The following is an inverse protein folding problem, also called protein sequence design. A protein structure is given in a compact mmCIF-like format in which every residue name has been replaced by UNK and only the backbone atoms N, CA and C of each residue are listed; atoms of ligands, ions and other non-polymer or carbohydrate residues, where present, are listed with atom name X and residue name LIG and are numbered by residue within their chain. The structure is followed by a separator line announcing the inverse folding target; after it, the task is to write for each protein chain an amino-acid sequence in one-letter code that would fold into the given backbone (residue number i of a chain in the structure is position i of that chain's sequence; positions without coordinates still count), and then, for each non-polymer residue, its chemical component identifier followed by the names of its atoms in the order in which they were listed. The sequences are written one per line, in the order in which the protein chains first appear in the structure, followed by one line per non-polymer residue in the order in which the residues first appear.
data_IF_645382516031
#
_entry.id   IF_645382516031
#
_cell.length_a   1.000
_cell.length_b   1.000
_cell.length_c   1.000
_cell.angle_alpha   90.00
_cell.angle_beta   90.00
_cell.angle_gamma   90.00
#
_symmetry.space_group_name_H-M   'P 1'
#
loop_
_entity.id
_entity.type
_entity.pdbx_description
1 polymer ?
#
# COMPACT_ATOMS: atom_id res chain seq x y z
N UNK A 1 4.77 -23.60 28.60
CA UNK A 1 4.09 -22.61 27.64
C UNK A 1 3.68 -22.94 26.16
N UNK A 2 2.56 -22.37 26.10
CA UNK A 2 1.58 -22.78 24.45
C UNK A 2 2.59 -22.60 23.43
N UNK A 3 2.76 -23.41 22.82
CA UNK A 3 3.82 -23.43 21.61
C UNK A 3 2.84 -22.14 20.86
N UNK A 4 3.24 -21.34 20.32
CA UNK A 4 2.72 -20.39 19.08
C UNK A 4 2.84 -20.78 17.89
N UNK A 5 1.91 -21.48 17.51
CA UNK A 5 1.76 -21.62 16.06
C UNK A 5 1.61 -20.63 15.09
N UNK A 6 2.86 -20.85 14.11
CA UNK A 6 2.52 -19.52 13.27
C UNK A 6 2.32 -20.04 11.92
N UNK A 7 1.56 -20.70 11.94
CA UNK A 7 0.63 -21.47 10.66
C UNK A 7 -0.51 -21.63 11.14
N UNK A 8 -1.94 -21.27 10.35
CA UNK A 8 -3.23 -22.29 10.64
C UNK A 8 -2.98 -23.36 10.37
N UNK A 9 -4.31 -23.86 10.52
CA UNK A 9 -4.56 -25.47 9.96
C UNK A 9 -4.14 -25.91 8.46
N UNK A 10 -5.21 -25.30 7.82
CA UNK A 10 -5.21 -24.57 6.09
C UNK A 10 -3.86 -24.78 5.56
N UNK A 11 -3.16 -23.69 6.56
CA UNK A 11 -1.61 -23.46 5.76
C UNK A 11 -0.69 -24.94 5.93
N UNK A 12 -0.84 -25.42 7.18
CA UNK A 12 -0.18 -26.93 7.77
C UNK A 12 -0.89 -27.78 6.42
N UNK A 13 -2.22 -28.14 6.25
CA UNK A 13 -2.24 -29.34 5.78
C UNK A 13 -2.06 -29.06 3.83
N UNK A 14 -2.27 -27.67 3.64
CA UNK A 14 -1.39 -27.22 2.26
C UNK A 14 0.27 -27.40 1.95
N UNK A 15 0.50 -27.13 2.95
CA UNK A 15 2.39 -27.87 3.14
C UNK A 15 2.68 -29.08 3.68
N UNK A 16 1.82 -29.62 4.04
CA UNK A 16 2.43 -31.01 4.83
C UNK A 16 1.30 -32.00 4.32
N UNK A 17 0.52 -31.99 4.08
CA UNK A 17 -0.89 -33.19 3.62
C UNK A 17 -0.31 -34.22 2.39
N UNK A 18 -0.49 -35.15 2.14
CA UNK A 18 -0.50 -36.25 1.04
C UNK A 18 -1.64 -35.40 -0.22
N UNK A 19 -1.00 -35.66 -1.26
CA UNK A 19 -2.13 -34.90 -2.12
C UNK A 19 -2.87 -36.06 -2.35
N UNK A 20 -3.86 -35.54 -2.85
CA UNK A 20 -5.35 -36.40 -3.22
C UNK A 20 -5.66 -36.06 -4.42
N UNK A 21 -5.74 -34.73 -5.04
CA UNK A 21 -5.67 -34.85 -6.14
C UNK A 21 -5.39 -35.39 -7.61
N UNK A 22 -5.70 -35.57 -8.49
CA UNK A 22 -5.39 -36.51 -9.75
C UNK A 22 -3.86 -35.72 -10.56
N UNK A 23 -4.10 -34.15 -10.28
CA UNK A 23 -2.39 -33.60 -10.97
C UNK A 23 -1.32 -34.08 -10.33
N UNK A 24 -1.63 -33.43 -8.95
CA UNK A 24 -0.89 -33.48 -8.29
C UNK A 24 0.25 -35.39 -7.62
N UNK A 25 -0.86 -36.31 -8.11
CA UNK A 25 -0.55 -37.60 -8.00
C UNK A 25 0.21 -37.72 -9.09
N UNK A 26 0.06 -37.65 -10.05
CA UNK A 26 0.40 -37.85 -11.62
C UNK A 26 1.64 -36.91 -11.70
N UNK A 27 1.74 -35.88 -11.22
CA UNK A 27 2.90 -34.56 -11.28
C UNK A 27 4.24 -35.45 -10.07
N UNK A 28 4.20 -35.99 -9.20
CA UNK A 28 4.58 -36.35 -7.80
C UNK A 28 4.77 -37.66 -7.33
N UNK A 29 3.47 -38.33 -8.15
CA UNK A 29 3.65 -39.93 -7.23
C UNK A 29 3.82 -41.11 -8.47
N UNK A 30 3.91 -40.78 -10.11
CA UNK A 30 4.55 -41.37 -11.19
C UNK A 30 5.66 -42.15 -10.68
N UNK A 31 5.96 -43.19 -10.65
CA UNK A 31 7.09 -44.55 -10.65
C UNK A 31 7.63 -44.18 -11.67
N UNK A 32 9.10 -44.25 -11.90
CA UNK A 32 10.01 -44.36 -13.27
C UNK A 32 10.55 -45.81 -13.03
N UNK A 33 11.11 -46.05 -14.18
CA UNK A 33 11.54 -47.35 -14.39
C UNK A 33 12.69 -48.03 -13.61
N UNK A 34 13.53 -47.29 -12.87
CA UNK A 34 14.55 -47.02 -11.88
C UNK A 34 13.82 -47.27 -10.24
N UNK A 35 12.62 -46.48 -10.16
CA UNK A 35 11.66 -47.13 -9.10
C UNK A 35 11.28 -48.08 -9.23
N UNK A 36 10.83 -48.93 -10.08
CA UNK A 36 10.18 -49.75 -9.94
C UNK A 36 11.06 -51.02 -9.97
N UNK A 37 12.48 -50.78 -10.39
CA UNK A 37 13.23 -51.89 -10.28
C UNK A 37 13.74 -52.03 -8.46
N UNK A 38 13.82 -50.70 -7.94
CA UNK A 38 14.06 -50.95 -6.15
C UNK A 38 13.17 -51.44 -5.64
N UNK A 39 11.54 -50.94 -6.15
CA UNK A 39 11.00 -51.38 -5.34
C UNK A 39 10.18 -52.84 -5.55
N UNK A 40 10.69 -53.44 -7.05
CA UNK A 40 10.55 -55.15 -6.64
C UNK A 40 11.45 -56.51 -5.95
N UNK A 41 12.50 -55.45 -5.34
CA UNK A 41 13.46 -56.11 -4.66
C UNK A 41 13.02 -56.27 -3.32
N UNK A 42 11.82 -55.73 -2.65
CA UNK A 42 10.80 -55.96 -1.74
C UNK A 42 9.50 -57.20 -2.18
N UNK A 43 9.79 -58.03 -1.00
CA UNK A 43 9.18 -59.12 -1.08
C UNK A 43 7.72 -59.14 -0.50
N UNK A 44 6.99 -59.77 -1.26
CA UNK A 44 5.51 -59.35 -0.71
C UNK A 44 5.00 -57.73 -1.37
N UNK A 45 3.79 -58.06 -1.69
CA UNK A 45 2.97 -56.76 -2.39
C UNK A 45 3.06 -55.57 -1.07
N UNK A 46 2.71 -56.34 0.45
CA UNK A 46 2.16 -54.79 1.42
C UNK A 46 3.58 -54.54 1.22
N UNK A 47 4.86 -54.81 1.35
CA UNK A 47 5.84 -54.47 1.90
C UNK A 47 6.31 -53.18 0.11
N UNK A 48 6.16 -53.75 -1.30
CA UNK A 48 6.21 -52.93 -2.58
C UNK A 48 5.58 -51.71 -2.14
N UNK A 49 4.34 -51.79 -1.97
CA UNK A 49 3.42 -50.75 -1.59
C UNK A 49 3.90 -50.06 -0.86
N UNK A 50 4.41 -50.70 0.32
CA UNK A 50 4.58 -49.54 1.58
C UNK A 50 5.74 -48.67 1.33
N UNK A 51 6.94 -49.69 0.35
CA UNK A 51 8.33 -48.81 -0.09
C UNK A 51 8.15 -47.69 -0.98
N UNK A 52 7.19 -47.82 -2.07
CA UNK A 52 6.44 -46.90 -2.87
C UNK A 52 6.13 -45.73 -2.30
N UNK A 53 4.86 -45.90 -1.70
CA UNK A 53 4.44 -45.08 -0.53
C UNK A 53 5.01 -44.08 0.30
N UNK A 54 6.15 -44.65 0.80
CA UNK A 54 7.23 -43.53 1.46
C UNK A 54 8.38 -42.80 0.25
N UNK A 55 8.83 -43.63 -0.90
CA UNK A 55 9.11 -42.77 -1.52
C UNK A 55 8.55 -41.83 -2.03
N UNK A 56 7.14 -41.86 -2.33
CA UNK A 56 6.34 -40.55 -2.87
C UNK A 56 6.09 -39.69 -1.84
N UNK A 57 5.95 -40.00 -0.90
CA UNK A 57 5.61 -39.19 0.35
C UNK A 57 7.24 -37.75 0.80
N UNK A 58 8.34 -38.58 0.13
CA UNK A 58 9.72 -38.25 0.18
C UNK A 58 9.83 -37.32 -0.88
N UNK A 59 8.97 -37.56 -2.21
CA UNK A 59 9.01 -36.54 -3.05
C UNK A 59 8.48 -35.33 -2.96
N UNK A 60 6.92 -36.20 -1.89
CA UNK A 60 6.32 -34.81 -2.19
C UNK A 60 5.05 -35.19 -0.97
N UNK A 61 5.14 -34.56 0.22
CA UNK A 61 5.47 -33.08 0.32
C UNK A 61 6.91 -33.27 0.72
N UNK A 62 7.33 -34.35 0.76
CA UNK A 62 8.79 -33.68 1.23
C UNK A 62 9.21 -34.84 2.76
N UNK A 63 8.16 -35.41 3.36
CA UNK A 63 8.72 -35.73 5.01
C UNK A 63 8.29 -36.93 5.40
N UNK A 64 8.80 -37.57 6.13
CA UNK A 64 8.41 -39.35 6.40
C UNK A 64 6.88 -38.91 6.78
N UNK A 65 6.52 -40.35 6.87
CA UNK A 65 5.27 -40.81 7.51
C UNK A 65 4.80 -40.76 8.84
N UNK A 66 3.82 -40.46 9.89
CA UNK A 66 3.91 -40.77 11.24
C UNK A 66 3.63 -42.34 11.26
N UNK A 67 3.40 -42.73 12.32
CA UNK A 67 3.60 -44.08 12.51
C UNK A 67 2.01 -43.94 12.79
N UNK A 68 0.84 -44.91 12.20
CA UNK A 68 -0.15 -44.90 12.36
C UNK A 68 -1.26 -43.90 11.67
N UNK A 69 -0.22 -43.15 10.72
CA UNK A 69 -1.25 -42.03 9.66
C UNK A 69 -2.05 -42.74 8.72
N UNK A 70 -3.48 -41.78 8.08
CA UNK A 70 -4.31 -42.64 7.63
C UNK A 70 -4.45 -42.09 6.60
N UNK A 71 -3.85 -42.76 5.15
CA UNK A 71 -3.36 -42.86 4.01
C UNK A 71 -4.90 -42.86 3.44
N UNK A 72 -4.85 -42.04 2.29
CA UNK A 72 -6.40 -41.67 1.58
C UNK A 72 -6.46 -42.82 0.06
N UNK A 73 -7.27 -43.41 0.41
CA UNK A 73 -7.80 -44.70 -1.11
C UNK A 73 -6.71 -43.83 -2.24
N UNK A 74 -7.38 -43.33 -2.13
CA UNK A 74 -6.91 -42.48 -3.65
C UNK A 74 -5.53 -42.89 -4.37
N UNK A 75 -4.58 -42.56 -2.89
CA UNK A 75 -2.99 -42.38 -2.94
C UNK A 75 -3.07 -43.80 -3.55
N UNK A 76 -3.21 -44.31 -2.33
CA UNK A 76 -2.97 -46.15 -2.58
C UNK A 76 -3.69 -46.89 -3.64
N UNK A 77 -4.56 -46.78 -4.44
CA UNK A 77 -5.03 -46.67 -5.74
C UNK A 77 -4.00 -46.57 -6.42
N UNK A 78 -4.00 -45.32 -6.64
CA UNK A 78 -2.82 -44.21 -7.90
C UNK A 78 -1.41 -45.50 -7.58
N UNK A 79 -0.83 -45.89 -6.71
CA UNK A 79 0.55 -46.04 -6.42
C UNK A 79 0.19 -47.55 -6.43
N UNK A 80 -0.82 -48.15 -6.24
CA UNK A 80 -0.91 -49.76 -6.25
C UNK A 80 -1.63 -50.34 -8.03
N UNK A 81 -1.97 -49.46 -8.82
CA UNK A 81 -2.53 -49.57 -10.12
C UNK A 81 -0.99 -49.36 -10.94
N UNK A 82 0.27 -48.66 -10.44
CA UNK A 82 1.66 -48.82 -11.19
C UNK A 82 2.12 -50.05 -10.69
N UNK A 83 1.88 -50.52 -9.91
CA UNK A 83 2.63 -51.74 -9.36
C UNK A 83 1.52 -53.13 -9.44
N UNK A 84 0.59 -52.94 -10.00
CA UNK A 84 -0.17 -54.43 -10.35
C UNK A 84 -1.04 -55.38 -8.76
N UNK A 85 -0.71 -53.85 -7.71
CA UNK A 85 -0.95 -54.32 -6.41
C UNK A 85 -1.98 -53.68 -5.76
N UNK A 86 -3.08 -54.63 -5.10
CA UNK A 86 -4.41 -53.84 -4.51
C UNK A 86 -4.20 -52.52 -3.12
N UNK A 87 -4.77 -51.48 -3.33
CA UNK A 87 -4.50 -50.71 -2.53
C UNK A 87 -4.64 -51.62 -0.93
N UNK A 88 -5.74 -51.84 -0.69
CA UNK A 88 -5.85 -53.04 0.35
C UNK A 88 -4.59 -53.54 1.30
N UNK A 89 -3.87 -54.11 0.37
CA UNK A 89 -2.36 -54.39 0.93
C UNK A 89 -1.89 -54.05 1.90
N UNK A 90 -1.95 -52.80 1.88
CA UNK A 90 -0.96 -52.04 2.65
C UNK A 90 -1.64 -51.64 4.35
N UNK A 91 -2.53 -52.31 4.72
CA UNK A 91 -3.23 -53.19 6.17
C UNK A 91 -2.67 -53.48 7.16
N UNK A 92 -1.46 -55.12 6.48
CA UNK A 92 -0.61 -55.20 7.17
C UNK A 92 0.95 -54.65 7.48
N UNK A 93 0.89 -53.84 6.76
CA UNK A 93 2.37 -53.17 6.66
C UNK A 93 2.66 -51.72 7.48
N UNK A 94 1.05 -50.98 7.91
CA UNK A 94 1.42 -50.63 9.05
C UNK A 94 1.83 -51.28 10.60
N UNK A 95 1.64 -52.64 10.75
CA UNK A 95 2.03 -53.24 11.43
C UNK A 95 4.00 -53.40 12.23
N UNK A 96 4.29 -53.26 11.43
CA UNK A 96 5.63 -53.44 11.60
C UNK A 96 6.57 -52.14 11.51
N UNK A 97 6.93 -52.04 12.68
CA UNK A 97 7.85 -50.37 12.71
C UNK A 97 9.08 -51.13 11.89
N UNK A 98 9.82 -51.99 12.14
CA UNK A 98 11.26 -52.99 11.85
C UNK A 98 11.58 -52.52 10.28
N UNK A 99 10.51 -53.05 9.40
CA UNK A 99 9.95 -52.91 8.12
C UNK A 99 10.28 -51.24 7.59
N UNK A 100 9.31 -50.61 7.92
CA UNK A 100 9.60 -48.96 7.96
C UNK A 100 10.74 -48.57 8.12
N UNK A 101 11.57 -48.61 8.92
CA UNK A 101 12.93 -47.89 9.26
C UNK A 101 13.71 -48.75 8.10
N UNK A 102 13.90 -49.73 7.67
CA UNK A 102 14.55 -50.39 6.74
C UNK A 102 14.56 -50.33 5.56
N UNK A 103 13.31 -50.11 5.28
CA UNK A 103 12.56 -49.25 3.98
C UNK A 103 13.20 -47.73 3.55
N UNK A 104 13.12 -47.13 4.85
CA UNK A 104 13.30 -45.49 5.00
C UNK A 104 14.97 -45.22 4.99
N UNK A 105 16.08 -46.28 5.45
CA UNK A 105 17.50 -46.38 5.33
C UNK A 105 17.48 -46.50 3.91
N UNK A 106 16.87 -47.65 3.36
CA UNK A 106 17.79 -47.70 1.84
C UNK A 106 16.70 -46.45 0.93
N UNK A 107 15.53 -45.97 1.52
CA UNK A 107 15.22 -45.08 0.38
C UNK A 107 16.19 -43.78 0.24
N UNK A 108 16.91 -43.78 1.66
CA UNK A 108 18.17 -42.49 2.22
C UNK A 108 19.40 -43.35 0.78
N UNK A 109 19.70 -44.14 1.21
CA UNK A 109 20.92 -44.74 0.17
C UNK A 109 20.98 -44.32 -1.10
N UNK A 110 19.51 -45.32 -1.46
CA UNK A 110 19.37 -45.53 -3.06
C UNK A 110 18.97 -43.73 -3.69
N UNK A 111 18.67 -42.90 -3.15
CA UNK A 111 18.14 -41.64 -3.62
C UNK A 111 18.70 -40.44 -3.26
N UNK A 112 19.11 -40.43 -1.88
CA UNK A 112 20.33 -39.55 -1.68
C UNK A 112 19.39 -38.63 -0.52
N UNK A 113 18.43 -39.02 0.02
CA UNK A 113 17.50 -38.13 1.34
C UNK A 113 18.49 -38.14 2.03
N UNK A 114 18.73 -36.92 2.78
CA UNK A 114 19.43 -36.80 3.97
C UNK A 114 18.02 -36.55 5.22
N UNK A 115 18.87 -36.36 6.24
CA UNK A 115 18.21 -36.20 7.66
C UNK A 115 18.09 -34.58 8.03
N UNK A 116 17.35 -33.58 8.57
CA UNK A 116 17.29 -32.99 8.14
C UNK A 116 18.29 -32.35 10.17
N UNK A 117 19.54 -32.64 9.93
CA UNK A 117 20.52 -33.10 11.33
C UNK A 117 22.03 -32.23 10.14
N UNK A 118 22.97 -32.29 11.18
CA UNK A 118 24.38 -31.96 10.90
C UNK A 118 24.76 -30.46 10.15
N UNK A 119 25.64 -30.34 9.05
CA UNK A 119 26.08 -29.67 8.16
C UNK A 119 24.56 -28.92 7.33
N UNK A 120 24.08 -30.08 6.63
CA UNK A 120 22.61 -29.23 6.05
C UNK A 120 22.02 -28.53 6.38
N UNK A 121 21.72 -29.37 7.83
CA UNK A 121 20.68 -28.58 8.69
C UNK A 121 20.79 -26.87 8.51
N UNK A 122 21.90 -26.57 9.64
CA UNK A 122 23.02 -25.39 10.04
C UNK A 122 23.02 -24.45 8.33
N UNK A 123 23.22 -25.54 7.26
CA UNK A 123 23.60 -24.36 5.84
C UNK A 123 21.83 -23.96 5.37
N UNK A 124 20.87 -24.57 6.19
CA UNK A 124 19.15 -24.68 5.44
C UNK A 124 18.95 -23.46 6.88
N UNK A 125 19.42 -23.48 7.54
CA UNK A 125 18.69 -22.52 8.84
C UNK A 125 19.83 -21.10 8.23
N UNK A 126 20.73 -21.00 7.65
CA UNK A 126 21.94 -19.61 7.69
C UNK A 126 21.08 -19.65 6.64
N UNK A 127 20.68 -19.65 5.53
CA UNK A 127 19.58 -19.53 4.42
C UNK A 127 18.38 -19.12 5.14
N UNK A 128 17.78 -19.71 5.86
CA UNK A 128 16.51 -18.93 6.19
C UNK A 128 16.05 -18.06 6.72
N UNK A 129 16.98 -17.45 7.48
CA UNK A 129 17.94 -16.36 8.15
C UNK A 129 17.78 -14.89 7.39
N UNK A 130 18.51 -15.28 6.02
CA UNK A 130 18.38 -14.27 4.88
C UNK A 130 17.59 -14.26 4.41
N UNK A 131 16.52 -15.66 3.90
CA UNK A 131 15.15 -15.10 3.66
C UNK A 131 14.50 -14.19 4.82
N UNK A 132 14.70 -14.13 5.34
CA UNK A 132 13.43 -13.73 6.52
C UNK A 132 12.98 -12.51 6.63
N UNK A 133 14.07 -11.37 6.18
CA UNK A 133 13.56 -10.10 5.58
C UNK A 133 12.96 -9.63 4.70
N UNK A 134 12.94 -10.61 3.66
CA UNK A 134 11.91 -10.49 2.34
C UNK A 134 10.68 -11.04 2.35
N UNK A 135 10.68 -11.89 3.40
CA UNK A 135 9.66 -13.07 3.52
C UNK A 135 8.20 -12.16 4.05
N UNK A 136 7.04 -12.17 3.05
CA UNK A 136 6.00 -11.16 3.58
C UNK A 136 5.13 -11.78 5.10
N UNK A 137 4.98 -13.19 4.32
CA UNK A 137 4.20 -14.07 5.29
C UNK A 137 4.63 -15.01 6.51
N UNK A 138 4.27 -15.79 7.28
CA UNK A 138 5.10 -16.67 7.96
C UNK A 138 4.56 -17.81 7.20
N UNK A 139 3.81 -18.28 6.25
CA UNK A 139 3.47 -19.08 5.13
C UNK A 139 3.83 -19.17 4.35
N UNK A 140 4.48 -17.67 3.62
CA UNK A 140 5.94 -17.81 2.63
C UNK A 140 6.76 -17.83 2.65
N UNK A 141 7.34 -17.66 4.06
CA UNK A 141 8.64 -18.23 4.89
C UNK A 141 9.14 -19.66 4.74
N UNK A 142 7.88 -20.42 5.49
CA UNK A 142 7.35 -21.75 5.37
C UNK A 142 7.36 -22.59 4.41
N UNK A 143 6.84 -22.15 3.70
CA UNK A 143 7.05 -22.45 1.95
C UNK A 143 8.17 -22.37 1.26
N UNK A 144 8.84 -21.68 1.74
CA UNK A 144 10.08 -21.16 1.08
C UNK A 144 11.52 -22.08 1.66
N UNK A 145 11.19 -22.46 2.93
CA UNK A 145 11.77 -23.34 3.85
C UNK A 145 11.57 -25.10 3.02
N UNK A 146 10.29 -25.57 3.06
CA UNK A 146 9.50 -26.70 2.35
C UNK A 146 9.91 -26.72 1.16
N UNK A 147 10.36 -26.14 0.24
CA UNK A 147 10.60 -25.80 -0.87
C UNK A 147 12.51 -26.11 -1.15
N UNK A 148 12.97 -25.51 -0.55
CA UNK A 148 14.35 -25.61 -0.01
C UNK A 148 14.87 -26.72 0.05
N UNK A 149 14.23 -27.41 1.22
CA UNK A 149 14.41 -28.52 1.92
C UNK A 149 14.51 -29.96 1.00
N UNK A 150 13.19 -29.97 0.16
CA UNK A 150 13.17 -30.48 -1.16
C UNK A 150 13.67 -30.78 -2.27
N UNK A 151 14.24 -29.42 -2.70
CA UNK A 151 15.33 -29.11 -3.54
C UNK A 151 16.87 -29.66 -3.09
N UNK A 152 17.15 -29.62 -2.34
CA UNK A 152 18.15 -30.15 -1.32
C UNK A 152 18.47 -31.59 -0.64
N UNK A 153 17.00 -32.54 -1.07
CA UNK A 153 16.80 -33.82 -0.59
C UNK A 153 16.83 -34.19 0.31
N UNK A 154 16.60 -33.00 1.48
CA UNK A 154 16.33 -32.83 2.81
C UNK A 154 15.25 -33.50 3.18
N UNK A 155 14.88 -34.50 4.19
CA UNK A 155 13.58 -34.82 4.43
C UNK A 155 13.55 -33.82 5.51
N UNK A 156 12.30 -33.80 5.74
CA UNK A 156 11.54 -32.34 6.22
C UNK A 156 11.35 -32.62 7.54
N UNK A 157 11.99 -31.60 8.43
CA UNK A 157 11.88 -32.21 10.13
C UNK A 157 9.91 -32.24 10.43
N UNK A 158 9.81 -32.34 11.81
CA UNK A 158 8.29 -32.20 12.66
C UNK A 158 7.87 -30.69 12.13
N UNK A 159 6.80 -30.76 11.91
CA UNK A 159 5.71 -29.09 11.57
C UNK A 159 6.33 -28.51 12.87
N UNK A 160 6.38 -28.63 14.15
CA UNK A 160 7.02 -27.83 14.95
C UNK A 160 8.18 -27.46 14.96
N UNK A 161 9.14 -28.43 14.26
CA UNK A 161 10.65 -27.32 14.28
C UNK A 161 10.54 -26.34 13.15
N UNK A 162 9.42 -26.84 12.05
CA UNK A 162 9.80 -25.94 10.81
C UNK A 162 9.13 -24.53 11.39
N UNK A 163 8.14 -24.49 12.03
CA UNK A 163 7.25 -23.28 12.72
C UNK A 163 8.23 -22.42 13.45
N UNK A 164 9.04 -23.35 14.65
CA UNK A 164 9.99 -22.85 15.54
C UNK A 164 11.32 -22.35 15.00
N UNK A 165 11.82 -22.61 13.62
CA UNK A 165 12.65 -22.08 12.93
C UNK A 165 12.71 -21.18 12.05
N UNK A 166 11.02 -20.79 11.55
CA UNK A 166 10.76 -19.71 10.58
C UNK A 166 10.30 -18.72 11.84
N UNK A 167 9.63 -18.75 12.90
CA UNK A 167 9.55 -18.16 14.14
C UNK A 167 10.98 -17.27 14.66
N UNK A 168 12.00 -18.15 14.66
CA UNK A 168 13.10 -17.58 15.22
C UNK A 168 14.14 -16.83 13.91
N UNK A 169 13.97 -17.45 12.53
CA UNK A 169 14.42 -16.34 11.73
C UNK A 169 13.82 -14.62 11.37
N UNK A 170 11.94 -14.93 11.66
CA UNK A 170 11.44 -13.93 11.75
C UNK A 170 11.91 -12.69 12.61
N UNK A 171 12.18 -13.08 14.02
CA UNK A 171 12.28 -12.28 15.18
C UNK A 171 13.64 -11.71 14.77
N UNK A 172 15.00 -12.78 14.45
CA UNK A 172 16.57 -12.27 14.29
C UNK A 172 16.24 -11.33 13.09
N UNK A 173 15.73 -11.27 11.96
CA UNK A 173 15.07 -10.27 11.03
C UNK A 173 14.83 -9.13 11.10
N UNK A 174 13.71 -8.90 12.52
CA UNK A 174 13.11 -8.06 12.78
C UNK A 174 14.22 -7.15 13.37
N UNK A 175 15.06 -8.00 14.52
CA UNK A 175 15.87 -7.42 15.35
C UNK A 175 17.11 -6.65 13.84
N UNK A 176 17.44 -7.37 13.42
CA UNK A 176 18.46 -6.54 12.27
C UNK A 176 18.32 -5.35 11.38
N UNK A 177 16.80 -5.43 11.19
CA UNK A 177 15.72 -4.19 10.33
C UNK A 177 16.40 -3.24 11.69
N UNK A 178 15.73 -3.48 12.85
CA UNK A 178 15.52 -2.44 13.98
C UNK A 178 17.11 -1.65 14.23
N UNK A 179 17.97 -2.86 14.18
CA UNK A 179 19.39 -1.84 14.86
C UNK A 179 19.99 -1.48 13.92
N UNK A 180 19.68 -1.86 11.94
CA UNK A 180 20.15 -1.34 11.38
C UNK A 180 19.77 0.05 10.66
N UNK A 181 18.27 0.60 11.38
CA UNK A 181 17.97 1.96 11.69
C UNK A 181 18.42 2.60 12.51
N UNK A 182 18.25 2.11 13.68
CA UNK A 182 19.56 2.54 14.78
C UNK A 182 20.66 3.10 15.09
N UNK A 183 21.26 2.19 14.28
CA UNK A 183 22.85 2.49 14.14
C UNK A 183 23.49 3.77 12.84
N UNK A 184 22.07 4.09 12.50
CA UNK A 184 21.88 4.96 11.37
C UNK A 184 21.73 6.49 11.81
N UNK A 185 20.97 6.61 13.19
CA UNK A 185 20.61 7.59 13.86
C UNK A 185 21.97 7.85 14.65
N UNK A 186 22.42 9.46 14.10
CA UNK A 186 22.97 9.69 15.43
C UNK A 186 22.45 10.03 16.81
N UNK A 187 23.44 9.96 18.03
CA UNK A 187 23.01 10.97 18.82
C UNK A 187 22.20 12.45 19.35
N UNK A 188 22.25 12.81 18.20
CA UNK A 188 21.49 13.97 18.45
C UNK A 188 20.13 13.62 17.88
N UNK A 189 20.00 12.93 16.98
CA UNK A 189 18.67 12.50 16.34
C UNK A 189 17.94 11.62 16.96
N UNK A 190 18.46 10.62 18.01
CA UNK A 190 18.31 9.56 19.17
C UNK A 190 17.25 10.56 20.38
N UNK A 191 18.01 11.54 21.17
CA UNK A 191 17.66 12.28 21.88
C UNK A 191 16.51 13.09 20.94
N UNK A 192 16.49 13.72 20.12
CA UNK A 192 14.81 14.74 19.68
C UNK A 192 13.88 13.51 19.15
N UNK A 193 14.11 12.30 18.58
CA UNK A 193 12.73 11.29 18.76
C UNK A 193 12.55 10.64 20.06
N UNK A 194 13.28 10.75 21.10
CA UNK A 194 13.06 10.24 22.17
C UNK A 194 12.16 11.72 22.91
N UNK A 195 12.52 12.77 22.80
CA UNK A 195 11.77 13.64 22.97
C UNK A 195 10.49 13.93 22.29
N UNK A 196 10.10 13.30 20.80
CA UNK A 196 8.89 13.08 20.83
C UNK A 196 7.45 12.61 21.92
N UNK A 197 8.28 11.69 22.36
CA UNK A 197 7.42 10.90 23.10
C UNK A 197 7.53 11.42 24.79
N UNK A 198 8.28 11.88 25.14
CA UNK A 198 8.36 12.96 26.32
C UNK A 198 8.00 14.60 26.62
N UNK A 199 8.11 15.06 24.95
CA UNK A 199 7.69 16.82 24.84
C UNK A 199 5.93 16.48 25.20
N UNK A 200 5.48 17.13 26.09
CA UNK A 200 3.78 17.27 25.81
C UNK A 200 3.35 18.68 25.56
N UNK A 201 2.48 18.85 24.60
CA UNK A 201 1.55 20.20 24.29
C UNK A 201 0.55 20.21 25.18
N UNK A 202 0.19 21.77 25.45
CA UNK A 202 -0.80 22.11 25.97
C UNK A 202 -2.15 21.58 26.30
N UNK A 203 -2.46 20.17 25.58
CA UNK A 203 -3.72 19.51 25.74
C UNK A 203 -2.94 17.88 26.29
N UNK A 204 -1.64 18.15 26.67
CA UNK A 204 -1.39 16.82 27.48
C UNK A 204 -1.17 15.64 26.64
N UNK A 205 -0.83 15.98 25.19
CA UNK A 205 -0.45 15.05 24.11
C UNK A 205 0.81 15.37 23.84
N UNK A 206 1.27 13.77 23.73
CA UNK A 206 2.93 14.07 23.01
C UNK A 206 2.96 14.42 22.10
N UNK A 207 4.23 15.07 21.33
CA UNK A 207 4.85 15.25 20.02
C UNK A 207 4.55 14.35 18.76
N UNK A 208 4.68 13.09 19.88
CA UNK A 208 3.92 12.11 18.61
C UNK A 208 2.89 11.52 18.18
N UNK A 209 1.80 11.60 19.27
CA UNK A 209 0.51 11.25 19.29
C UNK A 209 0.10 12.53 18.36
N UNK A 210 0.61 14.25 18.85
CA UNK A 210 0.16 15.11 17.59
C UNK A 210 0.74 14.81 16.53
N UNK A 211 1.86 14.25 15.70
CA UNK A 211 2.24 13.89 14.48
C UNK A 211 1.63 13.19 13.96
N UNK A 212 0.78 12.11 14.60
CA UNK A 212 -0.16 11.16 14.56
C UNK A 212 -1.90 11.61 13.77
N UNK A 213 -1.86 12.51 14.31
CA UNK A 213 -3.01 13.58 14.06
C UNK A 213 -3.42 14.35 12.74
N UNK A 214 -3.51 13.81 11.48
CA UNK A 214 -3.82 14.86 10.58
C UNK A 214 -5.37 14.09 9.68
N UNK A 215 -5.92 15.21 9.47
CA UNK A 215 -6.81 14.70 8.26
C UNK A 215 -6.80 15.73 7.11
N UNK A 216 -7.79 15.78 6.30
CA UNK A 216 -7.43 16.91 4.89
C UNK A 216 -8.73 17.87 5.45
N UNK A 217 -7.96 18.87 5.33
CA UNK A 217 -8.69 19.98 5.69
C UNK A 217 -9.61 20.92 4.49
N UNK A 218 -10.32 22.10 4.92
CA UNK A 218 -11.00 22.49 3.95
C UNK A 218 -10.76 24.08 4.20
N UNK A 219 -9.65 24.44 5.16
CA UNK A 219 -9.70 26.40 5.06
C UNK A 219 -8.12 26.59 5.52
N UNK A 220 -8.01 28.10 5.30
CA UNK A 220 -6.27 28.39 5.38
C UNK A 220 -5.64 27.67 6.84
N UNK A 221 -6.71 27.43 8.10
CA UNK A 221 -6.14 27.43 9.56
C UNK A 221 -5.84 25.87 9.47
N UNK A 222 -6.73 24.83 9.22
CA UNK A 222 -6.38 23.50 8.77
C UNK A 222 -4.97 23.25 8.18
N UNK A 223 -4.87 24.14 6.87
CA UNK A 223 -3.47 23.83 6.03
C UNK A 223 -2.55 24.91 6.77
N UNK A 224 -2.92 25.64 7.68
CA UNK A 224 -1.38 25.90 8.95
C UNK A 224 -1.00 25.09 9.32
N UNK A 225 -1.98 24.06 10.15
CA UNK A 225 -1.65 23.09 11.20
C UNK A 225 -1.18 21.99 10.72
N UNK A 226 -1.38 21.73 9.32
CA UNK A 226 -0.58 20.66 8.76
C UNK A 226 1.06 21.00 8.29
N UNK A 227 1.23 22.13 8.05
CA UNK A 227 2.39 22.73 7.58
C UNK A 227 3.36 23.33 9.15
N UNK A 228 2.75 23.42 10.19
CA UNK A 228 3.05 23.12 11.28
C UNK A 228 3.71 21.89 11.86
N UNK A 229 2.96 21.00 11.74
CA UNK A 229 3.48 19.33 11.71
C UNK A 229 4.53 19.35 10.86
N UNK A 230 4.36 19.69 9.40
CA UNK A 230 5.72 19.18 8.50
C UNK A 230 7.04 20.06 8.59
N UNK A 231 7.20 21.33 9.29
CA UNK A 231 8.09 21.95 9.54
C UNK A 231 8.57 21.60 11.02
N UNK A 232 8.17 21.04 12.00
CA UNK A 232 8.58 20.49 13.15
C UNK A 232 8.98 19.13 12.53
N UNK A 233 7.98 18.12 11.85
CA UNK A 233 9.27 16.59 11.23
C UNK A 233 10.50 17.14 10.48
N UNK A 234 10.86 18.48 10.10
CA UNK A 234 11.90 18.20 9.08
C UNK A 234 13.03 18.95 10.13
N UNK A 235 12.49 19.91 11.01
CA UNK A 235 13.49 20.20 12.16
C UNK A 235 13.98 19.25 12.63
N UNK A 236 13.23 18.01 12.84
CA UNK A 236 14.80 16.58 13.40
C UNK A 236 15.73 16.39 12.64
N UNK A 237 15.68 17.05 11.50
CA UNK A 237 16.91 16.62 10.85
C UNK A 237 16.75 15.13 10.07
N UNK A 238 15.92 14.26 10.15
CA UNK A 238 15.81 13.08 9.50
C UNK A 238 16.09 13.04 8.17
N UNK A 239 17.66 12.11 7.72
CA UNK A 239 17.28 11.95 6.22
C UNK A 239 16.95 10.73 5.87
N UNK A 240 15.84 10.42 5.40
CA UNK A 240 15.11 9.13 4.55
C UNK A 240 16.24 7.90 4.33
N UNK A 241 17.44 8.50 4.06
CA UNK A 241 18.30 6.92 4.06
C UNK A 241 18.80 6.36 4.92
N UNK A 242 18.01 6.89 6.26
CA UNK A 242 18.06 5.83 7.72
C UNK A 242 16.92 4.55 7.26
N UNK A 243 16.37 4.58 6.08
CA UNK A 243 15.48 3.23 5.95
C UNK A 243 16.08 2.32 5.06
N UNK A 244 17.35 3.05 4.46
CA UNK A 244 17.77 2.08 3.26
C UNK A 244 17.91 0.75 3.26
N UNK A 245 17.68 -0.18 2.22
CA UNK A 245 17.78 -1.38 2.02
C UNK A 245 16.97 -2.05 3.41
N UNK A 246 15.88 -1.27 3.54
CA UNK A 246 14.39 -1.94 4.58
C UNK A 246 13.86 -1.86 3.44
N UNK A 247 12.90 -3.09 3.32
CA UNK A 247 11.86 -3.85 2.40
C UNK A 247 10.84 -3.06 2.56
N UNK A 248 9.94 -2.23 1.89
CA UNK A 248 8.78 -1.31 1.82
C UNK A 248 8.09 -2.04 2.69
N UNK A 249 7.10 -3.37 2.99
CA UNK A 249 6.35 -3.77 3.50
C UNK A 249 7.22 -4.17 5.12
N UNK A 250 8.01 -4.02 5.24
CA UNK A 250 9.23 -3.80 6.60
C UNK A 250 8.57 -2.31 7.06
N UNK A 251 9.16 -1.58 6.35
CA UNK A 251 8.38 0.11 6.75
C UNK A 251 6.81 -0.08 7.15
N UNK A 252 6.51 -0.26 6.23
CA UNK A 252 4.93 -0.37 6.39
C UNK A 252 4.07 -0.97 7.57
N UNK A 253 5.28 -2.50 7.82
CA UNK A 253 4.96 -2.82 9.05
C UNK A 253 5.12 -2.01 10.32
N UNK A 254 6.11 -1.87 10.54
CA UNK A 254 6.56 -0.82 11.54
C UNK A 254 5.95 0.66 11.97
N UNK A 255 5.57 1.23 10.49
CA UNK A 255 4.53 2.42 10.63
C UNK A 255 3.72 1.98 11.00
N UNK A 256 2.20 0.67 10.68
CA UNK A 256 1.53 0.09 11.59
C UNK A 256 1.69 -0.07 13.27
N UNK A 257 2.77 0.10 13.48
CA UNK A 257 2.51 -0.58 14.90
C UNK A 257 3.01 0.92 15.60
N UNK A 258 3.65 1.74 15.05
CA UNK A 258 3.54 3.02 15.46
C UNK A 258 2.22 3.78 15.91
N UNK A 259 1.54 3.66 14.71
CA UNK A 259 0.21 4.02 14.74
C UNK A 259 -0.75 3.78 15.65
N UNK A 260 -0.23 2.25 16.29
CA UNK A 260 -1.20 1.29 16.93
C UNK A 260 -0.86 1.71 18.71
N UNK A 261 0.38 2.02 18.37
CA UNK A 261 1.02 2.47 19.97
C UNK A 261 0.78 3.52 20.45
N UNK A 262 0.41 3.67 21.98
CA UNK A 262 0.22 5.24 22.52
C UNK A 262 1.99 5.45 23.32
N UNK A 263 1.85 6.62 24.12
CA UNK A 263 3.17 6.97 23.59
C UNK A 263 4.24 6.56 25.27
N UNK A 264 3.35 5.52 26.59
CA UNK A 264 3.58 4.66 27.12
C UNK A 264 3.95 3.09 26.14
N UNK A 265 3.36 2.96 26.06
CA UNK A 265 3.60 1.41 25.01
C UNK A 265 4.67 1.74 24.55
N UNK A 266 5.07 2.51 23.28
CA UNK A 266 6.47 3.01 23.11
C UNK A 266 7.70 3.23 23.90
N UNK A 267 7.19 3.89 25.04
CA UNK A 267 8.86 3.64 26.56
C UNK A 267 8.98 2.58 26.49
N UNK A 268 7.74 1.87 26.87
CA UNK A 268 8.20 0.49 27.40
C UNK A 268 8.95 -0.95 26.43
N UNK A 269 9.37 -0.15 24.85
CA UNK A 269 10.03 -1.00 24.14
C UNK A 269 11.56 -0.40 24.22
N UNK A 270 12.12 -1.98 24.03
CA UNK A 270 13.79 -2.15 23.56
C UNK A 270 14.32 -0.44 22.66
N UNK A 271 15.74 0.34 22.73
CA UNK A 271 15.80 1.58 22.26
C UNK A 271 15.87 1.10 20.88
N UNK A 272 16.72 0.05 20.18
CA UNK A 272 16.55 -0.06 19.04
C UNK A 272 15.61 0.03 18.46
N UNK A 273 14.43 -1.08 18.62
CA UNK A 273 13.18 -1.28 18.26
C UNK A 273 12.02 0.24 18.21
N UNK A 274 12.22 0.87 19.21
CA UNK A 274 11.67 1.69 19.73
C UNK A 274 12.07 3.25 18.80
N UNK A 275 13.51 3.27 18.66
CA UNK A 275 13.93 4.71 17.77
C UNK A 275 13.34 3.78 15.78
N UNK A 276 13.49 2.74 15.71
CA UNK A 276 13.24 2.07 14.58
C UNK A 276 11.78 2.15 14.36
N UNK A 277 10.87 2.08 15.18
CA UNK A 277 9.11 2.39 15.04
C UNK A 277 9.28 3.85 14.35
N UNK A 278 9.53 4.82 15.10
CA UNK A 278 9.57 6.31 15.36
C UNK A 278 10.32 6.79 14.09
N UNK A 279 11.70 6.77 14.13
CA UNK A 279 12.08 7.34 12.74
C UNK A 279 11.46 7.15 11.79
N UNK A 280 11.23 5.52 11.63
CA UNK A 280 10.31 5.45 10.27
C UNK A 280 8.37 5.94 10.35
N UNK A 281 8.42 6.32 11.18
CA UNK A 281 7.01 7.34 11.86
C UNK A 281 6.84 8.23 11.05
N UNK A 282 8.36 9.23 11.81
CA UNK A 282 8.42 10.17 11.14
C UNK A 282 8.91 10.56 9.77
N UNK A 283 9.28 9.65 8.99
CA UNK A 283 9.66 9.51 7.62
C UNK A 283 8.46 9.53 6.82
N UNK A 284 7.41 8.43 7.55
CA UNK A 284 6.58 8.33 6.40
C UNK A 284 5.45 9.08 6.62
N UNK A 285 5.42 9.75 7.71
CA UNK A 285 4.48 10.84 8.19
C UNK A 285 5.05 12.57 7.79
N UNK A 286 5.84 12.47 7.67
CA UNK A 286 6.49 13.95 6.54
C UNK A 286 5.54 13.88 5.28
N UNK A 287 6.27 12.64 5.16
CA UNK A 287 5.40 12.58 2.75
C UNK A 287 3.76 12.57 3.08
N UNK A 288 3.34 11.44 4.07
CA UNK A 288 1.93 11.63 4.32
C UNK A 288 1.42 12.69 4.58
N UNK A 289 2.06 13.85 5.30
CA UNK A 289 1.22 15.22 5.97
C UNK A 289 1.67 15.76 4.71
N UNK A 290 2.95 15.96 3.75
CA UNK A 290 2.88 16.71 2.48
C UNK A 290 1.81 16.55 1.70
N UNK A 291 1.33 15.25 1.55
CA UNK A 291 0.16 14.57 0.69
C UNK A 291 -0.96 15.76 0.91
N UNK A 292 -1.43 15.27 2.47
CA UNK A 292 -2.52 15.85 2.75
C UNK A 292 -2.48 17.60 3.02
N UNK A 293 -1.43 18.13 2.93
CA UNK A 293 -1.19 19.78 2.76
C UNK A 293 -1.66 20.09 1.03
N UNK A 294 -1.41 19.00 0.39
CA UNK A 294 -1.44 19.17 -1.11
C UNK A 294 -2.86 19.17 -1.68
N UNK A 295 -4.22 18.34 -0.50
CA UNK A 295 -4.71 17.84 -0.94
C UNK A 295 -6.16 18.87 0.16
N UNK A 296 -5.65 19.49 0.60
CA UNK A 296 -5.84 20.29 2.05
C UNK A 296 -6.08 21.70 0.82
N UNK A 297 -5.06 21.77 -0.01
CA UNK A 297 -4.75 23.27 -0.74
C UNK A 297 -6.07 23.30 -1.83
N UNK A 298 -6.02 22.05 -2.35
CA UNK A 298 -6.84 21.36 -3.62
C UNK A 298 -8.67 21.86 -3.47
N UNK A 299 -9.27 21.20 -1.82
CA UNK A 299 -10.32 21.50 -1.40
C UNK A 299 -10.44 23.43 -1.13
N UNK A 300 -9.32 23.96 -0.89
CA UNK A 300 -9.42 25.27 -1.31
C UNK A 300 -9.59 26.08 -2.35
N UNK A 301 -9.04 25.48 -3.20
CA UNK A 301 -9.48 25.72 -4.58
C UNK A 301 -10.58 25.54 -5.54
N UNK A 302 -10.90 24.09 -5.06
CA UNK A 302 -12.17 23.92 -5.39
C UNK A 302 -13.56 24.39 -4.81
N UNK A 303 -13.03 24.87 -3.52
CA UNK A 303 -14.36 25.88 -2.69
C UNK A 303 -14.06 27.29 -3.24
N UNK A 304 -12.98 28.02 -3.49
CA UNK A 304 -13.04 29.21 -4.19
C UNK A 304 -13.55 29.37 -5.30
N UNK A 305 -12.97 28.27 -6.24
CA UNK A 305 -14.15 28.24 -7.54
C UNK A 305 -15.09 27.77 -7.64
N UNK A 306 -15.76 27.26 -6.66
CA UNK A 306 -17.21 26.61 -6.80
C UNK A 306 -18.22 28.52 -6.38
N UNK A 307 -17.16 29.03 -5.70
CA UNK A 307 -18.06 30.65 -4.69
C UNK A 307 -17.92 31.11 -5.95
N UNK A 308 -17.02 31.43 -6.54
CA UNK A 308 -16.74 32.30 -7.76
C UNK A 308 -17.50 32.03 -9.13
N UNK A 309 -17.45 30.82 -9.41
CA UNK A 309 -18.85 30.80 -10.55
C UNK A 309 -20.37 30.99 -9.87
N UNK A 310 -20.89 30.56 -8.41
CA UNK A 310 -21.85 30.61 -7.91
C UNK A 310 -22.21 32.08 -8.28
N UNK A 311 -21.15 32.98 -7.98
CA UNK A 311 -21.45 34.61 -7.97
C UNK A 311 -21.63 35.39 -9.56
N UNK A 312 -20.74 34.72 -10.52
CA UNK A 312 -20.80 34.62 -11.89
C UNK A 312 -22.53 34.36 -12.38
N UNK A 313 -22.78 33.32 -12.25
CA UNK A 313 -24.42 32.32 -12.42
C UNK A 313 -25.13 33.37 -11.94
N UNK A 314 -25.67 33.84 -10.51
CA UNK A 314 -26.19 34.73 -9.89
C UNK A 314 -25.93 36.19 -10.71
N UNK A 315 -24.80 36.09 -11.29
CA UNK A 315 -24.94 38.01 -11.58
C UNK A 315 -25.47 37.77 -13.13
N UNK A 316 -24.99 37.06 -14.14
CA UNK A 316 -25.66 36.23 -15.34
C UNK A 316 -27.17 36.06 -14.68
N UNK A 317 -27.64 35.46 -14.10
CA UNK A 317 -29.01 35.39 -13.85
C UNK A 317 -29.96 36.43 -13.48
N UNK A 318 -29.36 37.64 -12.67
CA UNK A 318 -29.89 38.45 -12.62
C UNK A 318 -30.31 39.31 -13.56
N UNK A 319 -29.36 39.35 -14.61
CA UNK A 319 -29.32 40.14 -16.04
C UNK A 319 -29.93 39.70 -16.42
N UNK A 320 -31.08 38.53 -16.64
CA UNK A 320 -31.96 37.80 -17.85
C UNK A 320 -32.86 38.82 -18.62
N UNK A 321 -33.84 39.30 -16.79
CA UNK A 321 -34.90 39.96 -17.21
C UNK A 321 -34.16 41.44 -18.30
N UNK A 322 -33.32 42.35 -17.77
CA UNK A 322 -32.55 43.11 -18.57
C UNK A 322 -31.94 42.80 -20.25
N UNK A 323 -31.66 41.38 -19.78
CA UNK A 323 -30.89 41.14 -21.41
C UNK A 323 -32.39 41.26 -22.14
N UNK A 324 -33.39 40.84 -21.81
CA UNK A 324 -34.49 40.33 -22.60
C UNK A 324 -35.22 41.33 -23.06
N UNK A 325 -35.34 42.42 -22.18
CA UNK A 325 -36.62 44.02 -22.02
C UNK A 325 -35.34 44.47 -23.48
N UNK A 326 -33.84 44.33 -23.16
CA UNK A 326 -33.06 45.31 -23.87
C UNK A 326 -33.32 44.40 -25.53
N UNK A 327 -33.13 43.32 -25.21
CA UNK A 327 -33.09 42.45 -26.70
C UNK A 327 -34.84 42.59 -27.65
N UNK A 328 -35.60 43.07 -26.89
CA UNK A 328 -37.00 43.01 -27.29
C UNK A 328 -37.05 44.74 -27.71
N UNK A 329 -36.46 45.80 -27.10
CA UNK A 329 -36.43 47.17 -27.31
C UNK A 329 -35.77 47.31 -28.63
N UNK A 330 -34.66 46.24 -28.64
CA UNK A 330 -33.78 46.53 -29.90
C UNK A 330 -34.52 45.80 -31.03
N UNK A 331 -35.56 44.83 -30.47
CA UNK A 331 -36.05 44.12 -31.94
C UNK A 331 -37.23 45.21 -32.52
N UNK A 332 -38.14 46.28 -31.37
CA UNK A 332 -39.16 47.27 -31.72
C UNK A 332 -38.31 48.55 -32.36
N UNK A 333 -37.26 48.45 -32.09
CA UNK A 333 -36.45 49.47 -32.61
C UNK A 333 -35.97 49.30 -34.01
N UNK A 334 -35.46 47.81 -34.29
CA UNK A 334 -35.24 47.57 -35.58
C UNK A 334 -36.44 47.38 -36.58
N UNK A 335 -37.50 46.92 -35.56
CA UNK A 335 -38.92 46.89 -36.91
C UNK A 335 -39.69 48.25 -36.85
N UNK A 336 -39.42 49.40 -36.49
CA UNK A 336 -40.42 50.35 -36.72
C UNK A 336 -39.19 50.83 -37.75
N UNK A 337 -37.88 50.74 -37.91
CA UNK A 337 -36.89 51.39 -38.55
C UNK A 337 -37.40 50.34 -40.20
N UNK A 338 -37.35 49.38 -40.25
CA UNK A 338 -37.87 48.37 -41.47
C UNK A 338 -38.98 48.38 -42.19
N UNK A 339 -40.10 49.38 -41.11
CA UNK A 339 -41.33 49.44 -41.52
C UNK A 339 -41.06 51.09 -42.61
N UNK A 340 -40.43 51.96 -41.77
CA UNK A 340 -40.33 52.85 -42.34
C UNK A 340 -39.38 53.09 -43.36
N UNK A 341 -38.35 52.19 -43.61
CA UNK A 341 -37.63 52.09 -44.61
C UNK A 341 -38.14 51.34 -46.23
N UNK A 342 -39.49 50.65 -45.62
CA UNK A 342 -40.55 49.81 -46.59
C UNK A 342 -41.62 51.50 -47.37
N UNK A 343 -41.80 51.99 -46.25
CA UNK A 343 -43.08 52.84 -46.35
C UNK A 343 -42.45 54.24 -47.12
N UNK A 344 -41.01 54.51 -47.37
CA UNK A 344 -40.16 55.65 -48.08
C UNK A 344 -39.94 56.61 -47.07
N UNK A 345 -40.28 56.43 -45.50
CA UNK A 345 -40.31 57.78 -45.11
C UNK A 345 -39.14 57.90 -44.34
N UNK A 346 -38.46 58.89 -43.90
CA UNK A 346 -37.35 59.43 -42.75
C UNK A 346 -36.86 58.17 -41.68
N UNK A 347 -36.06 57.82 -41.88
CA UNK A 347 -35.54 56.54 -40.52
C UNK A 347 -35.41 57.95 -38.94
N UNK A 348 -35.23 59.08 -39.37
CA UNK A 348 -35.23 59.72 -38.07
C UNK A 348 -36.15 60.21 -37.36
N UNK A 349 -37.60 59.96 -38.56
CA UNK A 349 -38.69 59.98 -38.12
C UNK A 349 -39.42 59.03 -37.54
N UNK A 350 -38.86 57.83 -37.72
CA UNK A 350 -38.85 56.44 -37.11
C UNK A 350 -38.38 56.27 -35.55
N UNK A 351 -36.88 56.79 -35.54
CA UNK A 351 -36.46 56.81 -34.59
C UNK A 351 -37.22 57.72 -33.57
N UNK A 352 -37.41 58.80 -33.95
CA UNK A 352 -37.75 59.85 -32.94
C UNK A 352 -39.35 59.33 -32.36
N UNK A 353 -40.01 58.59 -33.28
CA UNK A 353 -41.76 58.23 -32.64
C UNK A 353 -41.40 56.88 -32.06
N UNK A 354 -40.50 56.18 -32.17
CA UNK A 354 -40.26 54.47 -31.84
C UNK A 354 -39.40 54.91 -30.14
N UNK A 355 -38.55 55.87 -30.15
CA UNK A 355 -37.66 56.03 -29.37
C UNK A 355 -37.25 57.13 -29.23
N UNK A 356 -36.90 58.17 -27.99
CA UNK A 356 -36.15 59.49 -28.51
C UNK A 356 -34.62 59.29 -28.00
N UNK A 357 -33.99 60.00 -28.78
CA UNK A 357 -32.82 59.38 -29.18
C UNK A 357 -31.96 59.51 -27.92
N UNK A 358 -32.59 59.66 -26.52
CA UNK A 358 -31.37 59.88 -25.24
C UNK A 358 -32.27 58.09 -24.85
N UNK A 359 -33.07 57.89 -25.34
CA UNK A 359 -33.81 56.37 -24.60
C UNK A 359 -32.62 55.02 -25.40
N UNK A 360 -32.35 55.50 -26.74
CA UNK A 360 -31.45 55.01 -27.85
C UNK A 360 -29.76 55.25 -27.20
N UNK A 361 -29.95 56.28 -26.91
CA UNK A 361 -28.15 56.14 -26.32
C UNK A 361 -28.45 55.26 -25.04
N UNK A 362 -29.20 55.06 -24.05
CA UNK A 362 -29.34 54.27 -22.30
C UNK A 362 -29.41 52.95 -23.49
N UNK A 363 -30.22 52.58 -24.40
CA UNK A 363 -30.59 51.15 -24.74
C UNK A 363 -29.13 50.66 -25.25
N UNK A 364 -28.40 51.23 -26.39
CA UNK A 364 -26.72 50.99 -26.71
C UNK A 364 -25.96 51.12 -25.12
N UNK A 365 -25.98 52.06 -24.25
CA UNK A 365 -24.93 51.64 -22.89
C UNK A 365 -24.79 50.45 -22.24
N UNK A 366 -26.89 50.09 -21.91
CA UNK A 366 -27.48 48.50 -21.12
C UNK A 366 -27.21 47.99 -22.25
N UNK A 367 -27.38 47.64 -23.27
CA UNK A 367 -26.62 46.73 -24.23
C UNK A 367 -25.04 45.97 -24.74
N UNK A 368 -24.08 47.18 -24.33
CA UNK A 368 -22.28 47.13 -23.80
C UNK A 368 -22.41 46.52 -22.63
N UNK A 369 -23.14 46.92 -21.77
CA UNK A 369 -22.72 46.61 -20.46
C UNK A 369 -23.15 45.40 -20.07
N UNK A 370 -24.55 44.81 -20.40
CA UNK A 370 -25.26 43.42 -20.85
C UNK A 370 -24.35 42.89 -21.20
N UNK A 371 -23.33 42.71 -22.25
CA UNK A 371 -22.54 41.92 -23.07
C UNK A 371 -21.39 41.48 -22.57
N UNK A 372 -21.01 42.68 -21.62
CA UNK A 372 -19.58 42.92 -20.99
C UNK A 372 -20.33 41.68 -19.72
N UNK A 373 -21.32 41.40 -19.00
CA UNK A 373 -21.51 41.11 -17.89
C UNK A 373 -22.03 39.58 -18.48
N UNK A 374 -22.16 39.37 -19.55
CA UNK A 374 -22.40 37.55 -20.17
C UNK A 374 -21.00 37.28 -20.62
N UNK A 375 -20.37 37.87 -20.68
CA UNK A 375 -18.73 37.86 -21.23
C UNK A 375 -18.09 37.33 -20.52
N UNK A 376 -18.13 37.39 -19.09
CA UNK A 376 -17.35 37.91 -17.64
C UNK A 376 -16.92 36.41 -17.43
N UNK A 377 -15.63 36.36 -16.72
CA UNK A 377 -15.31 34.92 -16.73
C UNK A 377 -14.91 34.56 -14.77
N UNK A 378 -15.86 33.30 -14.62
CA UNK A 378 -15.74 32.98 -13.42
C UNK A 378 -13.90 33.19 -12.72
N UNK A 379 -13.07 33.32 -13.34
CA UNK A 379 -11.95 33.41 -12.57
C UNK A 379 -11.70 34.85 -12.76
N UNK A 380 -12.31 36.09 -12.75
CA UNK A 380 -12.66 37.47 -12.81
C UNK A 380 -12.87 37.24 -11.21
N UNK A 381 -13.56 36.09 -10.38
CA UNK A 381 -13.96 36.41 -9.12
C UNK A 381 -13.13 34.93 -8.58
N UNK A 382 -12.06 34.55 -8.69
CA UNK A 382 -11.38 33.71 -7.97
C UNK A 382 -10.58 34.59 -6.98
N UNK A 383 -10.01 36.03 -7.95
CA UNK A 383 -9.04 36.86 -6.66
C UNK A 383 -9.83 36.76 -5.37
N UNK A 384 -11.00 36.89 -5.25
CA UNK A 384 -11.84 37.52 -4.04
C UNK A 384 -11.48 36.34 -2.68
N UNK A 385 -11.16 35.12 -3.53
CA UNK A 385 -10.20 34.10 -2.32
C UNK A 385 -8.96 34.42 -2.42
N UNK A 386 -8.21 35.05 -2.74
CA UNK A 386 -6.89 35.33 -2.93
C UNK A 386 -6.57 35.64 -1.16
N UNK A 387 -7.60 36.47 -0.10
CA UNK A 387 -7.10 36.18 0.89
C UNK A 387 -7.14 35.05 1.99
N UNK A 388 -7.41 33.92 1.43
CA UNK A 388 -7.29 32.64 1.61
C UNK A 388 -5.90 32.49 1.59
N UNK A 389 -5.69 32.35 0.47
CA UNK A 389 -4.13 31.73 -0.34
C UNK A 389 -2.88 32.11 0.81
N UNK A 390 -2.82 33.55 0.48
CA UNK A 390 -2.35 34.42 1.29
C UNK A 390 -1.65 33.90 2.63
N UNK A 391 -2.53 33.47 3.35
CA UNK A 391 -2.29 33.13 4.77
C UNK A 391 -1.31 31.60 4.59
N UNK A 392 -1.78 31.08 3.72
CA UNK A 392 -0.80 29.29 4.11
C UNK A 392 0.39 29.63 3.02
N UNK A 393 -0.61 29.75 1.58
CA UNK A 393 0.32 29.35 0.10
C UNK A 393 2.07 29.76 0.06
N UNK A 394 2.34 30.97 0.94
CA UNK A 394 3.70 31.11 0.53
C UNK A 394 5.01 30.53 1.58
N UNK A 395 4.42 30.09 2.22
CA UNK A 395 4.79 28.80 3.68
C UNK A 395 4.45 27.37 3.33
N UNK A 396 3.59 26.70 2.36
CA UNK A 396 3.51 25.76 1.75
C UNK A 396 4.30 25.76 0.99
N UNK A 397 4.83 26.19 -0.03
CA UNK A 397 5.49 26.32 -1.64
C UNK A 397 7.06 26.62 -0.87
N UNK A 398 7.20 26.95 0.37
CA UNK A 398 8.90 27.11 1.05
C UNK A 398 8.98 25.49 1.61
N UNK A 399 7.67 25.00 2.29
CA UNK A 399 7.57 23.57 2.64
C UNK A 399 7.93 22.62 1.81
N UNK A 400 6.89 22.62 1.02
CA UNK A 400 6.82 21.64 0.03
C UNK A 400 8.01 21.59 -0.69
N UNK A 401 8.55 20.05 -1.19
CA UNK A 401 10.37 19.76 -1.83
C UNK A 401 9.30 19.34 -3.38
N UNK A 402 9.39 20.96 -4.07
CA UNK A 402 8.95 20.67 -5.85
C UNK A 402 9.76 20.58 -6.33
N UNK A 403 9.57 19.42 -7.17
CA UNK A 403 10.51 19.42 -8.66
C UNK A 403 9.44 19.08 -9.90
N UNK A 404 9.88 19.31 -10.77
CA UNK A 404 9.44 19.07 -12.00
C UNK A 404 9.99 18.58 -13.40
N UNK A 405 9.36 18.23 -14.42
CA UNK A 405 9.63 18.27 -15.75
C UNK A 405 10.14 19.82 -16.34
N UNK A 406 11.18 19.23 -17.47
CA UNK A 406 12.01 20.67 -17.91
C UNK A 406 10.92 21.61 -18.27
N UNK A 407 9.44 21.27 -19.37
CA UNK A 407 8.52 22.03 -19.34
C UNK A 407 7.89 23.01 -18.66
N UNK A 408 7.86 22.59 -17.32
CA UNK A 408 7.54 23.32 -16.44
C UNK A 408 8.16 24.20 -15.09
N UNK A 409 9.61 24.11 -15.69
CA UNK A 409 10.20 24.75 -14.46
C UNK A 409 10.48 26.37 -14.83
N UNK A 410 8.94 26.99 -15.45
CA UNK A 410 8.41 28.27 -15.51
C UNK A 410 7.85 28.65 -14.02
N UNK A 411 6.76 27.14 -14.14
CA UNK A 411 6.01 27.30 -12.46
C UNK A 411 6.86 27.07 -11.56
N UNK A 412 7.59 26.19 -11.82
CA UNK A 412 8.64 26.10 -9.96
C UNK A 412 9.38 27.17 -10.05
N UNK A 413 9.64 28.07 -10.83
CA UNK A 413 10.61 29.28 -10.32
C UNK A 413 9.43 30.29 -9.71
N UNK A 414 7.83 30.44 -10.49
CA UNK A 414 7.18 31.45 -10.02
C UNK A 414 6.58 31.09 -8.69
N UNK A 415 6.84 29.81 -7.92
CA UNK A 415 6.21 29.25 -7.01
C UNK A 415 6.99 29.17 -6.40
N UNK A 416 8.23 29.23 -6.40
CA UNK A 416 9.77 29.62 -5.45
C UNK A 416 9.39 31.14 -5.17
N UNK A 417 8.83 32.04 -6.00
CA UNK A 417 8.84 33.43 -6.08
C UNK A 417 7.78 34.15 -5.23
N UNK A 418 6.41 33.03 -5.24
CA UNK A 418 5.61 33.18 -4.26
C UNK A 418 5.60 32.86 -2.74
N UNK A 419 6.65 32.02 -3.06
CA UNK A 419 7.53 31.35 -1.42
C UNK A 419 7.98 32.34 -0.63
N UNK A 420 8.73 33.28 -1.46
CA UNK A 420 9.61 34.46 -0.94
C UNK A 420 9.14 35.34 -0.87
N UNK A 421 7.71 35.25 -0.94
CA UNK A 421 6.94 36.27 -0.22
C UNK A 421 6.68 35.90 1.46
N UNK A 422 7.16 37.26 1.86
CA UNK A 422 6.90 37.29 3.78
C UNK A 422 5.20 37.66 3.52
N UNK A 423 4.60 36.63 4.39
CA UNK A 423 3.20 37.05 4.87
C UNK A 423 2.73 38.34 5.51
N UNK A 424 3.31 39.13 4.72
CA UNK A 424 2.50 40.89 5.37
C UNK A 424 1.48 40.79 5.95
N UNK A 425 1.35 41.28 6.93
CA UNK A 425 0.43 41.59 8.33
C UNK A 425 -0.68 41.16 7.76
#
# INVERSE_FOLDING_TARGET
MPRRHILTERQRSALFDLPTDELSLLRHYTLGDDDLAHIQERRRPENRLGYALQLCALRYPGRTLAPSEVIPYEILSFIGAQLGVSANALLTYAARRQTRHEHMAALRENYGYKSFAGRGARDLRDWLFDQAEEARSNEDLAQRLVLRCRENLMILPAISTIERLCADALVAAERRIDTRIAQRLDSAVRERLDGLLTELLDANISRFIWLRQFEVGNNSAAANRLLDKLEFLRSLSLDPQVLAGVPPHRVARLRRQGERYFTDGLQDISSDRRWAIIAVCSVEWEAAIADTVIETHDRIVGKTWREAKRLNDERIGGSKAAVTDTLRAFTALGASLLEAHNDGMPLEMAISKSTQWGQLEQLVATGAQLSNTLADDPLAHVGQGYHRFRRYAPRMLRCLKLEAASVAQPLIAAAKAIGKMQALP
#
